data_IF_667249334776
#
_entry.id   IF_667249334776
#
_cell.length_a   1.000
_cell.length_b   1.000
_cell.length_c   1.000
_cell.angle_alpha   90.00
_cell.angle_beta   90.00
_cell.angle_gamma   90.00
#
_symmetry.space_group_name_H-M   'P 1'
#
loop_
_entity.id
_entity.type
_entity.pdbx_description
1 polymer ?
#
# COMPACT_ATOMS: atom_id res chain seq x y z
N UNK A 1 -1.84 -16.56 24.76
CA UNK A 1 -1.68 -16.13 23.28
C UNK A 1 -0.31 -15.89 23.08
N UNK A 2 0.75 -15.96 22.37
CA UNK A 2 2.17 -15.60 22.28
C UNK A 2 1.56 -14.82 21.22
N UNK A 3 2.23 -13.44 20.95
CA UNK A 3 2.03 -12.14 19.99
C UNK A 3 3.60 -12.29 19.62
N UNK A 4 3.63 -12.20 18.29
CA UNK A 4 4.69 -11.37 17.50
C UNK A 4 4.77 -10.29 17.20
N UNK A 5 5.97 -9.43 16.86
CA UNK A 5 5.83 -8.06 16.57
C UNK A 5 7.08 -8.35 15.39
N UNK A 6 6.85 -7.54 13.98
CA UNK A 6 7.52 -7.49 12.83
C UNK A 6 7.18 -6.37 12.15
N UNK A 7 8.92 -5.68 12.03
CA UNK A 7 8.67 -4.01 11.70
C UNK A 7 9.74 -4.78 9.66
N UNK A 8 8.41 -4.46 9.04
CA UNK A 8 8.63 -4.01 7.68
C UNK A 8 8.11 -2.85 6.68
N UNK A 9 8.63 -2.58 5.97
CA UNK A 9 8.10 -1.27 5.09
C UNK A 9 7.77 -1.95 4.03
N UNK A 10 5.95 -1.64 3.60
CA UNK A 10 5.82 -2.19 2.47
C UNK A 10 5.16 -0.47 1.65
N UNK A 11 5.53 -0.05 0.28
CA UNK A 11 5.15 1.06 -0.54
C UNK A 11 3.69 0.24 -1.15
N UNK A 12 2.65 2.06 -1.26
CA UNK A 12 1.52 1.48 -2.02
C UNK A 12 1.17 0.50 -2.86
N UNK A 13 2.95 0.03 -3.90
CA UNK A 13 3.19 -0.59 -5.59
C UNK A 13 3.68 -2.11 -4.51
N UNK A 14 3.92 -1.92 -3.35
CA UNK A 14 4.20 -3.44 -3.03
C UNK A 14 2.97 -4.48 -2.23
N UNK A 15 1.79 -3.99 -2.68
CA UNK A 15 0.15 -4.74 -1.85
C UNK A 15 0.78 -6.45 -2.02
N UNK A 16 1.01 -6.39 -3.60
CA UNK A 16 1.05 -7.88 -4.43
C UNK A 16 2.10 -8.43 -2.78
N UNK A 17 3.41 -7.87 -2.52
CA UNK A 17 4.33 -8.78 -1.81
C UNK A 17 4.11 -8.83 -0.43
N UNK A 18 3.62 -8.19 0.10
CA UNK A 18 2.86 -7.65 1.92
C UNK A 18 1.56 -8.86 1.58
N UNK A 19 0.74 -9.36 1.02
CA UNK A 19 0.15 -10.15 0.83
C UNK A 19 1.17 -11.72 0.83
N UNK A 20 2.26 -11.96 -0.02
CA UNK A 20 3.11 -12.96 0.05
C UNK A 20 3.95 -12.78 1.38
N UNK A 21 3.80 -12.01 2.06
CA UNK A 21 4.95 -11.78 3.32
C UNK A 21 3.26 -12.51 4.36
N UNK A 22 2.22 -11.85 4.36
CA UNK A 22 1.31 -12.15 5.30
C UNK A 22 0.55 -13.69 5.15
N UNK A 23 1.09 -14.44 3.85
CA UNK A 23 1.17 -15.82 3.50
C UNK A 23 1.66 -16.68 4.13
N UNK A 24 2.78 -16.11 4.07
CA UNK A 24 4.07 -16.74 4.54
C UNK A 24 4.32 -16.70 5.90
N UNK A 25 3.56 -15.69 6.64
CA UNK A 25 3.58 -15.70 8.23
C UNK A 25 2.71 -16.80 8.76
N UNK A 26 1.69 -17.14 8.27
CA UNK A 26 0.48 -17.71 8.41
C UNK A 26 0.73 -19.44 8.15
N UNK A 27 1.30 -19.20 7.33
CA UNK A 27 2.15 -20.85 6.68
C UNK A 27 2.95 -21.14 7.88
N UNK A 28 3.70 -20.21 8.41
CA UNK A 28 4.52 -20.61 9.72
C UNK A 28 4.30 -20.48 10.77
N UNK A 29 2.71 -20.57 11.36
CA UNK A 29 2.28 -20.81 12.22
C UNK A 29 1.71 -19.56 13.16
N UNK A 30 2.19 -18.22 12.02
CA UNK A 30 1.94 -17.11 12.67
C UNK A 30 0.61 -16.10 11.79
N UNK A 31 -0.78 -16.17 12.62
CA UNK A 31 -2.07 -15.29 12.01
C UNK A 31 -2.02 -13.66 12.08
N UNK A 32 -1.95 -13.44 10.97
CA UNK A 32 -1.98 -11.61 10.95
C UNK A 32 -3.40 -11.18 12.08
N UNK A 33 -2.48 -9.90 12.79
CA UNK A 33 -3.75 -9.46 13.67
C UNK A 33 -4.23 -7.84 13.25
N UNK A 34 -2.87 -7.26 12.81
CA UNK A 34 -2.58 -6.29 11.75
C UNK A 34 -1.68 -4.96 12.10
N UNK A 35 -1.38 -4.35 11.26
CA UNK A 35 -0.69 -3.76 11.01
C UNK A 35 -1.03 -1.96 11.16
N UNK A 36 0.45 -1.35 11.46
CA UNK A 36 0.40 0.02 11.35
C UNK A 36 1.18 0.62 10.02
N UNK A 37 1.43 0.12 9.51
CA UNK A 37 1.79 -0.09 7.60
C UNK A 37 3.79 -0.06 7.92
N UNK A 38 3.85 -0.22 9.36
CA UNK A 38 5.63 -0.66 9.10
C UNK A 38 5.31 -1.38 10.21
N UNK A 39 4.77 -1.54 11.26
CA UNK A 39 4.60 -2.81 12.60
C UNK A 39 3.75 -3.96 11.96
N UNK A 40 3.84 -4.97 12.20
CA UNK A 40 2.99 -6.24 11.87
C UNK A 40 3.01 -6.87 13.01
N UNK A 41 1.55 -6.86 13.48
CA UNK A 41 1.47 -7.91 14.84
C UNK A 41 0.77 -9.41 14.24
N UNK A 42 0.97 -10.72 15.02
CA UNK A 42 0.54 -11.58 14.41
C UNK A 42 0.67 -12.47 15.94
N UNK A 43 -0.39 -13.30 16.20
CA UNK A 43 -0.80 -14.48 16.77
C UNK A 43 -0.08 -15.78 16.55
N UNK A 44 0.38 -16.35 17.52
CA UNK A 44 0.21 -17.85 17.28
C UNK A 44 -1.03 -18.58 17.16
N UNK A 45 -0.59 -19.57 15.69
CA UNK A 45 -2.14 -20.37 15.21
C UNK A 45 -1.12 -21.70 14.68
N UNK A 46 -2.45 -22.69 14.80
CA UNK A 46 -1.74 -23.77 13.86
C UNK A 46 -1.18 -23.46 12.45
N UNK A 47 -0.13 -23.78 12.03
CA UNK A 47 0.25 -23.78 10.93
C UNK A 47 -0.81 -24.08 9.56
N UNK A 48 -1.63 -23.32 9.03
CA UNK A 48 -2.60 -23.32 7.96
C UNK A 48 -2.61 -22.57 6.51
N UNK A 49 -3.08 -22.99 5.42
CA UNK A 49 -2.98 -22.32 4.12
C UNK A 49 -3.86 -22.11 3.93
N UNK A 50 -4.35 -20.32 4.19
CA UNK A 50 -3.99 -19.21 4.42
C UNK A 50 -4.32 -18.28 2.94
N UNK A 51 -4.66 -18.24 2.29
CA UNK A 51 -4.70 -16.58 1.16
C UNK A 51 -5.19 -15.52 2.24
N UNK A 52 -4.21 -14.60 1.92
CA UNK A 52 -4.19 -13.00 2.10
C UNK A 52 -4.21 -12.53 0.61
N UNK A 53 -5.22 -11.00 0.76
CA UNK A 53 -5.78 -10.45 -0.83
C UNK A 53 -5.90 -8.74 -0.21
N UNK A 54 -4.70 -8.26 -0.55
CA UNK A 54 -5.57 -6.74 -0.52
C UNK A 54 -5.96 -6.15 -1.80
N UNK A 55 -7.24 -5.17 -1.28
CA UNK A 55 -7.59 -5.07 -2.58
C UNK A 55 -7.92 -3.09 -1.41
N UNK A 56 -7.67 -2.42 -2.88
CA UNK A 56 -7.32 -0.37 -2.96
C UNK A 56 -9.24 -0.33 -3.14
N UNK A 57 -9.84 0.15 -2.41
CA UNK A 57 -10.92 1.47 -2.70
C UNK A 57 -11.02 2.37 -1.58
N UNK A 58 -10.64 3.87 -2.40
CA UNK A 58 -11.08 4.94 -1.94
C UNK A 58 -12.54 5.57 -1.82
N UNK A 59 -13.31 4.72 -2.40
CA UNK A 59 -14.97 5.50 -2.39
C UNK A 59 -14.99 4.86 -0.91
N UNK A 60 -15.45 6.06 -0.18
CA UNK A 60 -16.32 5.77 1.14
C UNK A 60 -17.60 6.03 1.29
N UNK A 61 -18.61 5.77 0.16
CA UNK A 61 -20.16 5.89 0.57
C UNK A 61 -20.73 4.75 0.39
N UNK A 62 -19.91 3.45 1.17
CA UNK A 62 -20.59 2.57 1.55
C UNK A 62 -20.01 1.22 2.14
N UNK A 63 -19.22 1.34 2.97
CA UNK A 63 -17.98 0.22 3.40
C UNK A 63 -18.91 -0.97 4.01
N UNK A 64 -19.81 -0.40 4.42
CA UNK A 64 -20.65 -2.16 5.25
C UNK A 64 -20.93 -2.88 3.48
N UNK A 65 -22.16 -1.76 2.52
CA UNK A 65 -21.96 -2.99 1.30
C UNK A 65 -20.73 -3.87 0.80
N UNK A 66 -19.73 -2.80 0.80
CA UNK A 66 -18.58 -3.28 0.20
C UNK A 66 -18.06 -4.23 1.23
N UNK A 67 -17.99 -4.30 2.12
CA UNK A 67 -17.58 -5.75 2.69
C UNK A 67 -18.53 -7.05 2.89
N UNK A 68 -19.63 -6.46 2.64
CA UNK A 68 -20.99 -7.67 2.49
C UNK A 68 -20.48 -8.50 1.10
N UNK A 69 -20.16 -7.99 0.55
CA UNK A 69 -19.83 -8.66 -0.98
C UNK A 69 -18.79 -9.88 -0.51
N UNK A 70 -17.82 -9.45 0.46
CA UNK A 70 -16.80 -10.17 -0.19
C UNK A 70 -17.04 -11.02 1.19
N UNK A 71 -17.54 -10.80 1.96
CA UNK A 71 -18.31 -11.75 3.37
C UNK A 71 -18.91 -13.19 2.39
N UNK A 72 -20.11 -12.44 1.58
CA UNK A 72 -20.58 -13.57 0.63
C UNK A 72 -19.87 -14.43 -0.10
N UNK A 73 -18.69 -14.10 -0.68
CA UNK A 73 -17.40 -14.82 -1.33
C UNK A 73 -16.91 -15.63 0.01
N UNK A 74 -17.13 -15.59 0.82
CA UNK A 74 -16.05 -16.46 2.24
C UNK A 74 -14.55 -15.79 2.84
N UNK A 75 -14.58 -13.96 2.08
CA UNK A 75 -14.03 -13.47 2.71
C UNK A 75 -13.75 -12.99 3.66
N UNK A 76 -13.53 -13.29 4.66
CA UNK A 76 -13.09 -12.46 6.31
C UNK A 76 -12.25 -11.24 5.93
N UNK A 77 -12.82 -10.11 6.51
CA UNK A 77 -12.39 -8.83 6.91
C UNK A 77 -11.61 -9.01 7.75
N UNK A 78 -10.25 -8.28 7.78
CA UNK A 78 -9.29 -8.34 8.90
C UNK A 78 -8.98 -6.81 9.61
N UNK A 79 -8.83 -5.60 8.71
CA UNK A 79 -8.40 -4.63 9.25
C UNK A 79 -8.49 -3.41 7.58
N UNK A 80 -8.79 -2.22 8.06
CA UNK A 80 -8.71 -0.93 6.36
C UNK A 80 -7.24 -0.73 7.27
N UNK A 81 -6.11 -0.17 6.43
CA UNK A 81 -5.15 0.76 6.49
C UNK A 81 -5.18 1.58 5.28
N UNK A 82 -5.54 3.03 5.48
CA UNK A 82 -5.54 4.00 4.48
C UNK A 82 -6.70 3.56 3.66
N UNK A 83 -6.79 2.99 2.53
CA UNK A 83 -7.55 3.14 1.15
C UNK A 83 -7.12 1.11 0.80
N UNK A 84 -6.32 0.43 1.32
CA UNK A 84 -6.46 -0.74 1.87
C UNK A 84 -6.93 -1.93 2.74
N UNK A 85 -8.00 -2.39 1.90
CA UNK A 85 -8.67 -3.70 2.65
C UNK A 85 -7.99 -5.02 2.65
N UNK A 86 -7.67 -4.99 3.92
CA UNK A 86 -6.60 -6.49 4.03
C UNK A 86 -8.23 -7.73 4.60
N UNK A 87 -7.98 -8.96 3.42
CA UNK A 87 -8.89 -9.76 3.43
C UNK A 87 -7.69 -11.38 3.26
N UNK A 88 -8.81 -12.39 4.17
CA UNK A 88 -8.18 -13.46 4.18
C UNK A 88 -9.35 -14.78 3.91
N UNK A 89 -8.57 -15.60 3.19
CA UNK A 89 -9.62 -17.17 3.22
C UNK A 89 -9.15 -17.97 2.93
N UNK A 90 -9.33 -19.24 3.62
CA UNK A 90 -8.72 -20.43 3.60
C UNK A 90 -9.23 -21.21 2.21
N UNK A 91 -7.38 -21.62 1.77
CA UNK A 91 -7.46 -21.76 0.35
C UNK A 91 -8.25 -23.00 0.02
N UNK A 92 -9.05 -22.53 -0.81
CA UNK A 92 -9.58 -23.40 -1.80
C UNK A 92 -8.90 -24.44 -2.88
N UNK A 93 -9.37 -25.62 -2.59
CA UNK A 93 -8.32 -26.29 -4.19
C UNK A 93 -8.57 -25.73 -5.58
N UNK A 94 -9.87 -24.74 -5.55
CA UNK A 94 -10.45 -24.38 -6.75
C UNK A 94 -9.59 -22.63 -7.10
N UNK A 95 -8.58 -22.65 -8.07
CA UNK A 95 -7.56 -21.21 -8.19
C UNK A 95 -8.64 -19.99 -8.33
N UNK A 96 -9.91 -20.33 -8.84
CA UNK A 96 -10.47 -18.95 -9.09
C UNK A 96 -11.09 -18.47 -7.56
N UNK A 97 -12.04 -19.66 -6.39
CA UNK A 97 -11.90 -18.98 -5.19
C UNK A 97 -11.12 -18.57 -4.57
N UNK A 98 -9.68 -18.48 -4.97
CA UNK A 98 -8.64 -17.73 -4.00
C UNK A 98 -8.07 -16.87 -4.49
N UNK A 99 -8.80 -16.23 -5.53
CA UNK A 99 -8.92 -14.82 -5.70
C UNK A 99 -10.32 -13.77 -5.84
N UNK A 100 -10.13 -12.76 -5.38
CA UNK A 100 -11.22 -11.57 -5.50
C UNK A 100 -11.75 -11.40 -6.76
N UNK A 101 -10.53 -10.93 -7.80
CA UNK A 101 -10.70 -10.45 -9.02
C UNK A 101 -10.55 -11.54 -9.82
N UNK A 102 -11.28 -11.85 -10.59
CA UNK A 102 -10.97 -13.49 -11.75
C UNK A 102 -10.24 -12.62 -12.95
N UNK A 103 -10.93 -12.12 -13.67
CA UNK A 103 -10.73 -10.86 -14.70
C UNK A 103 -9.25 -10.05 -14.41
N UNK A 104 -8.90 -9.83 -15.43
CA UNK A 104 -7.39 -8.91 -15.42
C UNK A 104 -7.70 -7.50 -15.66
N UNK A 105 -9.29 -7.20 -15.99
CA UNK A 105 -9.64 -5.89 -16.21
C UNK A 105 -10.16 -5.28 -14.92
N UNK A 106 -10.31 -5.63 -14.00
CA UNK A 106 -10.26 -5.31 -12.34
C UNK A 106 -9.18 -5.24 -12.01
N UNK A 107 -8.30 -6.40 -12.44
CA UNK A 107 -6.98 -6.10 -10.73
C UNK A 107 -6.23 -4.90 -12.25
N UNK A 108 -6.42 -4.79 -13.21
CA UNK A 108 -5.34 -3.27 -14.01
C UNK A 108 -6.54 -2.24 -13.23
N UNK A 109 -7.86 -2.21 -13.33
CA UNK A 109 -8.41 -0.95 -12.63
C UNK A 109 -7.69 -0.69 -10.83
N UNK A 110 -7.82 -1.70 -10.45
CA UNK A 110 -7.14 -1.71 -8.77
C UNK A 110 -5.80 -1.11 -8.43
N UNK A 111 -4.68 -1.26 -10.08
CA UNK A 111 -3.49 -0.79 -9.73
C UNK A 111 -3.76 0.47 -10.50
N UNK A 112 -4.57 0.88 -11.24
CA UNK A 112 -4.82 2.28 -11.84
C UNK A 112 -5.22 3.26 -10.70
N UNK A 113 -6.32 3.38 -10.12
CA UNK A 113 -6.45 3.89 -8.57
C UNK A 113 -5.62 3.85 -7.73
N UNK A 114 -4.95 3.09 -7.39
CA UNK A 114 -3.74 3.11 -6.98
C UNK A 114 -2.49 4.25 -7.10
N UNK A 115 -1.93 3.95 -9.04
CA UNK A 115 -1.25 5.02 -9.50
C UNK A 115 -2.05 6.18 -9.22
N UNK A 116 -3.10 6.68 -9.52
CA UNK A 116 -4.20 7.46 -9.56
C UNK A 116 -3.77 9.01 -8.19
N UNK A 117 -4.19 7.62 -6.81
CA UNK A 117 -4.03 8.62 -5.79
C UNK A 117 -2.19 8.22 -5.11
N UNK A 118 -1.30 8.09 -5.86
CA UNK A 118 -0.14 8.50 -6.14
C UNK A 118 0.06 9.48 -6.87
N UNK A 119 -0.68 9.99 -7.52
CA UNK A 119 -0.36 11.41 -8.41
C UNK A 119 -0.57 12.63 -7.53
N UNK A 120 -1.88 12.40 -7.03
CA UNK A 120 -2.47 13.26 -6.15
C UNK A 120 -1.59 13.58 -4.77
N UNK A 121 -0.77 12.25 -4.56
CA UNK A 121 -0.30 12.48 -3.07
C UNK A 121 1.53 12.83 -3.51
N UNK A 122 2.00 12.83 -4.59
CA UNK A 122 2.95 13.71 -5.05
C UNK A 122 2.42 15.01 -5.69
N UNK A 123 1.50 15.32 -6.51
CA UNK A 123 1.13 16.86 -6.62
C UNK A 123 0.89 17.60 -5.60
N UNK A 124 0.56 17.13 -4.14
CA UNK A 124 -0.03 17.89 -3.13
C UNK A 124 0.91 17.87 -2.04
N UNK A 125 2.18 16.81 -1.98
CA UNK A 125 3.41 17.13 -1.52
C UNK A 125 4.53 17.57 -1.90
N UNK A 126 4.78 18.30 -3.53
CA UNK A 126 5.07 19.14 -4.11
C UNK A 126 4.40 20.48 -4.11
N UNK A 127 3.33 20.90 -4.28
CA UNK A 127 2.82 22.41 -3.73
C UNK A 127 3.23 22.60 -2.14
N UNK A 128 3.09 21.42 -1.26
CA UNK A 128 3.84 21.95 -0.29
C UNK A 128 5.21 22.87 0.06
N UNK A 129 5.87 21.58 -0.37
CA UNK A 129 7.27 21.86 -0.63
C UNK A 129 7.86 23.35 -1.52
N UNK A 130 6.63 23.72 -2.62
CA UNK A 130 6.76 25.49 -3.01
C UNK A 130 6.20 26.22 -2.26
N UNK A 131 5.43 26.09 -1.27
CA UNK A 131 4.93 26.57 -0.67
C UNK A 131 5.74 27.47 0.83
N UNK A 132 6.46 25.99 1.33
CA UNK A 132 7.50 26.25 2.41
C UNK A 132 8.72 26.97 1.03
N UNK A 133 9.21 26.58 0.43
CA UNK A 133 10.14 27.52 -0.18
C UNK A 133 9.79 28.70 -0.86
N UNK A 134 8.82 29.33 -1.21
CA UNK A 134 8.16 30.76 -1.94
C UNK A 134 7.91 31.70 -0.59
N UNK A 135 7.57 30.69 0.27
CA UNK A 135 7.19 31.39 1.23
C UNK A 135 8.15 32.61 2.24
N UNK A 136 9.58 31.36 2.71
CA UNK A 136 10.63 32.74 2.94
C UNK A 136 11.09 33.40 1.94
N UNK A 137 11.21 33.53 0.46
CA UNK A 137 11.49 33.51 -0.36
C UNK A 137 10.90 35.32 -0.66
N UNK A 138 9.65 35.27 -0.47
CA UNK A 138 9.50 36.37 -0.05
C UNK A 138 9.64 37.53 0.97
N UNK A 139 9.40 36.54 1.94
CA UNK A 139 9.99 37.17 3.63
C UNK A 139 11.25 37.57 3.51
N UNK A 140 11.62 38.85 3.58
CA UNK A 140 12.28 39.72 3.96
C UNK A 140 13.17 39.26 5.53
N UNK A 141 12.57 38.97 6.10
CA UNK A 141 12.99 38.55 6.91
C UNK A 141 13.79 37.18 8.03
N UNK A 142 13.61 36.19 6.52
CA UNK A 142 14.45 34.81 6.31
C UNK A 142 15.99 35.18 6.33
N UNK A 143 16.89 34.58 7.59
CA UNK A 143 18.27 34.79 7.06
C UNK A 143 18.55 33.91 6.52
N UNK A 144 19.08 33.49 4.96
CA UNK A 144 18.75 32.45 4.53
C UNK A 144 20.88 32.11 4.29
N UNK A 145 21.44 32.36 4.95
CA UNK A 145 22.81 32.52 5.59
C UNK A 145 22.64 31.66 6.68
N UNK A 146 21.74 31.56 7.53
CA UNK A 146 21.76 30.73 9.05
C UNK A 146 21.84 29.15 8.90
N UNK A 147 23.30 28.55 9.53
CA UNK A 147 23.61 27.57 9.09
C UNK A 147 21.88 26.14 9.55
N UNK A 148 21.45 26.79 10.74
CA UNK A 148 20.32 26.11 10.90
C UNK A 148 19.25 26.03 9.63
N UNK A 149 18.95 27.18 8.98
CA UNK A 149 17.70 26.87 8.08
C UNK A 149 18.62 26.33 7.04
N UNK A 150 19.65 26.15 6.36
CA UNK A 150 20.29 25.73 5.28
C UNK A 150 20.41 24.21 5.68
N UNK A 151 20.84 23.64 7.60
CA UNK A 151 20.52 22.13 7.73
C UNK A 151 18.98 21.53 7.44
N UNK A 152 18.26 22.65 7.63
CA UNK A 152 17.09 22.15 7.52
C UNK A 152 16.70 21.67 6.14
N UNK A 153 16.76 22.81 5.49
CA UNK A 153 16.14 22.96 3.78
C UNK A 153 17.12 21.68 3.09
N UNK A 154 18.40 21.64 3.06
CA UNK A 154 18.97 20.61 3.19
C UNK A 154 18.53 18.79 3.55
N UNK A 155 18.29 18.90 5.21
CA UNK A 155 17.24 17.79 5.38
C UNK A 155 16.05 17.28 4.44
N UNK A 156 15.16 18.67 4.28
CA UNK A 156 14.17 18.46 3.64
C UNK A 156 13.94 18.40 1.67
N UNK A 157 15.41 18.66 1.42
CA UNK A 157 15.69 18.37 0.16
C UNK A 157 15.87 16.55 -0.32
N UNK A 158 16.74 16.25 1.43
CA UNK A 158 17.06 15.09 1.06
C UNK A 158 16.13 13.84 1.30
N UNK A 159 14.96 14.28 2.01
CA UNK A 159 13.16 13.43 2.16
C UNK A 159 12.27 13.54 0.69
N UNK A 160 12.39 14.83 0.17
CA UNK A 160 11.87 14.81 -1.01
C UNK A 160 12.48 14.03 -2.28
N UNK A 161 13.85 14.05 -2.09
CA UNK A 161 14.96 13.39 -3.16
C UNK A 161 14.50 11.76 -3.06
N UNK A 162 13.97 11.32 -1.61
CA UNK A 162 13.56 9.81 -1.14
C UNK A 162 11.81 9.44 -1.64
N UNK A 163 11.48 10.34 -1.39
CA UNK A 163 9.92 10.29 -1.71
C UNK A 163 10.06 10.79 -3.12
N UNK A 164 10.78 10.96 -3.82
CA UNK A 164 10.53 11.44 -5.08
C UNK A 164 10.91 9.56 -6.30
N UNK A 165 11.87 9.04 -5.48
CA UNK A 165 12.93 7.78 -5.90
C UNK A 165 11.74 6.47 -5.35
N UNK A 166 11.07 7.01 -4.23
CA UNK A 166 9.83 5.87 -3.97
C UNK A 166 8.92 5.75 -4.76
N UNK A 167 8.04 6.93 -5.38
CA UNK A 167 7.27 7.39 -6.35
C UNK A 167 7.70 6.70 -7.70
N UNK A 168 8.81 7.29 -8.02
CA UNK A 168 9.06 6.70 -9.42
C UNK A 168 9.31 5.09 -9.37
N UNK A 169 9.90 4.78 -8.39
CA UNK A 169 10.31 3.24 -8.42
C UNK A 169 8.25 2.35 -8.33
N UNK A 170 7.23 2.83 -7.23
CA UNK A 170 6.26 2.48 -7.35
C UNK A 170 5.75 2.81 -8.51
N UNK A 171 5.49 3.94 -9.60
CA UNK A 171 5.19 4.24 -10.95
C UNK A 171 5.51 3.18 -11.89
N UNK A 172 6.77 2.67 -11.78
CA UNK A 172 7.37 1.36 -12.63
C UNK A 172 6.69 0.51 -12.57
N UNK A 173 6.71 0.30 -11.25
CA UNK A 173 6.18 -1.40 -10.42
C UNK A 173 4.28 -1.46 -10.79
N UNK A 174 3.70 -0.41 -11.12
CA UNK A 174 2.36 -0.27 -10.89
C UNK A 174 1.97 -0.47 -12.33
N UNK A 175 2.71 0.07 -13.70
CA UNK A 175 2.33 0.42 -14.95
C UNK A 175 3.09 -1.48 -15.59
N UNK A 176 4.24 -1.44 -14.88
CA UNK A 176 4.49 -3.01 -14.93
C UNK A 176 3.19 -4.19 -15.15
N UNK A 177 2.50 -3.70 -13.94
CA UNK A 177 1.54 -4.75 -13.52
C UNK A 177 0.86 -4.54 -14.27
N UNK A 178 0.36 -3.30 -14.91
CA UNK A 178 -0.91 -2.87 -15.81
C UNK A 178 -0.69 -3.32 -17.19
N UNK A 179 0.60 -3.40 -17.87
CA UNK A 179 1.36 -4.37 -18.92
C UNK A 179 1.01 -5.82 -19.34
N UNK A 180 1.26 -6.21 -18.07
CA UNK A 180 1.29 -7.71 -17.83
C UNK A 180 -0.23 -8.27 -17.37
N UNK A 181 -0.89 -7.45 -17.08
CA UNK A 181 -2.48 -8.19 -17.22
C UNK A 181 -3.11 -7.52 -18.48
N UNK A 182 -2.81 -6.95 -19.57
CA UNK A 182 -3.40 -6.38 -21.01
C UNK A 182 -2.54 -7.01 -21.61
N UNK A 183 -1.56 -7.74 -21.38
CA UNK A 183 -0.57 -8.41 -22.85
C UNK A 183 -0.31 -9.91 -21.54
N UNK A 184 -1.42 -10.87 -21.41
CA UNK A 184 -1.03 -12.17 -20.97
C UNK A 184 -0.41 -12.80 -21.74
N UNK A 185 -0.58 -13.36 -23.02
CA UNK A 185 0.26 -14.22 -23.96
C UNK A 185 1.41 -13.97 -24.19
N UNK A 186 2.77 -13.04 -23.55
CA UNK A 186 3.57 -12.59 -23.84
C UNK A 186 4.57 -13.09 -23.01
N UNK A 187 4.44 -14.26 -21.57
CA UNK A 187 5.17 -14.45 -21.03
C UNK A 187 5.21 -16.02 -20.71
#
# INVERSE_FOLDING_TARGET
MEIKKMHKFFSIADFKDEERFLMEQHRRGWRFLGTGGFTYRFEACRPEEYIYQLDYNDEENDESGYLAIYEDYGWEYLMKLNSFYYFRKKKSESVEENQIFSDNTSKAECCKKILKRQVILLTTFFTVLLCCFIIPLINRGANWNSLVFRVIMTIYCCIYVLILVLHLRNFRKLNRMIDALRNPLER
#
